data_IF_655792103395
#
_entry.id   IF_655792103395
#
_cell.length_a   1.000
_cell.length_b   1.000
_cell.length_c   1.000
_cell.angle_alpha   90.00
_cell.angle_beta   90.00
_cell.angle_gamma   90.00
#
_symmetry.space_group_name_H-M   'P 1'
#
loop_
_entity.id
_entity.type
_entity.pdbx_description
1 polymer ?
#
# COMPACT_ATOMS: atom_id res chain seq x y z
N UNK A 1 5.99 9.75 -30.87
CA UNK A 1 5.75 8.61 -29.88
C UNK A 1 4.99 9.04 -29.03
N UNK A 2 3.82 7.93 -27.99
CA UNK A 2 2.49 8.13 -27.58
C UNK A 2 3.18 8.24 -26.02
N UNK A 3 3.26 9.48 -25.49
CA UNK A 3 3.14 10.15 -24.20
C UNK A 3 3.27 8.58 -23.49
N UNK A 4 4.32 8.34 -22.65
CA UNK A 4 4.06 7.11 -22.05
C UNK A 4 3.84 8.02 -20.50
N UNK A 5 2.17 7.96 -20.24
CA UNK A 5 2.11 8.26 -18.85
C UNK A 5 2.90 7.90 -17.92
N UNK A 6 3.47 8.61 -16.75
CA UNK A 6 4.34 8.36 -15.92
C UNK A 6 4.22 7.51 -15.39
N UNK A 7 4.88 5.86 -15.38
CA UNK A 7 5.12 5.10 -15.13
C UNK A 7 3.88 5.17 -13.32
N UNK A 8 4.50 5.93 -12.58
CA UNK A 8 4.03 5.95 -11.21
C UNK A 8 2.31 5.91 -11.68
N UNK A 9 1.94 7.14 -12.55
CA UNK A 9 0.59 7.52 -12.92
C UNK A 9 -0.28 6.57 -13.29
N UNK A 10 0.33 5.27 -14.17
CA UNK A 10 -0.49 4.32 -14.60
C UNK A 10 -0.33 3.23 -13.48
N UNK A 11 0.51 3.15 -12.58
CA UNK A 11 0.59 2.08 -11.40
C UNK A 11 -0.57 2.37 -10.31
N UNK A 12 -0.27 4.04 -9.60
CA UNK A 12 -1.95 4.35 -9.20
C UNK A 12 -3.17 4.03 -9.64
N UNK A 13 -3.17 4.44 -11.30
CA UNK A 13 -4.36 4.27 -11.85
C UNK A 13 -4.87 2.67 -12.07
N UNK A 14 -4.14 2.21 -12.31
CA UNK A 14 -3.77 0.01 -12.45
C UNK A 14 -4.68 -0.01 -11.10
N UNK A 15 -3.73 0.42 -9.87
CA UNK A 15 -4.43 -0.61 -8.27
C UNK A 15 -5.22 0.37 -7.84
N UNK A 16 -5.97 1.40 -8.43
CA UNK A 16 -7.55 1.82 -7.80
C UNK A 16 -8.59 1.51 -8.49
N UNK A 17 -8.11 0.62 -10.12
CA UNK A 17 -9.22 -0.31 -10.39
C UNK A 17 -9.39 -1.39 -10.26
N UNK A 18 -8.67 -1.72 -9.64
CA UNK A 18 -8.75 -3.52 -9.25
C UNK A 18 -8.01 -3.81 -8.13
N UNK A 19 -9.20 -4.37 -7.41
CA UNK A 19 -8.78 -4.05 -5.73
C UNK A 19 -7.85 -5.80 -5.62
N UNK A 20 -7.89 -7.00 -6.67
CA UNK A 20 -7.00 -7.98 -6.39
C UNK A 20 -5.43 -7.25 -7.33
N UNK A 21 -5.50 -6.73 -7.86
CA UNK A 21 -4.18 -5.98 -8.28
C UNK A 21 -3.55 -5.56 -7.57
N UNK A 22 -4.60 -4.60 -6.77
CA UNK A 22 -3.58 -4.06 -5.57
C UNK A 22 -3.30 -4.37 -4.33
N UNK A 23 -4.31 -5.99 -3.73
CA UNK A 23 -3.74 -6.92 -2.92
C UNK A 23 -2.48 -7.82 -3.24
N UNK A 24 -2.38 -8.15 -4.68
CA UNK A 24 -0.98 -8.48 -5.37
C UNK A 24 -0.06 -8.01 -4.98
N UNK A 25 -0.10 -6.10 -5.42
CA UNK A 25 1.17 -5.47 -5.09
C UNK A 25 1.57 -5.51 -4.21
N UNK A 26 0.78 -5.30 -3.22
CA UNK A 26 1.13 -5.10 -1.15
C UNK A 26 1.64 -6.07 -1.60
N UNK A 27 1.15 -7.58 -1.92
CA UNK A 27 1.56 -8.72 -1.28
C UNK A 27 3.51 -8.84 -1.89
N UNK A 28 3.61 -8.64 -3.15
CA UNK A 28 4.82 -8.83 -3.99
C UNK A 28 5.64 -7.21 -3.16
N UNK A 29 5.32 -6.04 -3.03
CA UNK A 29 6.38 -5.63 -2.14
C UNK A 29 6.80 -5.94 -0.68
N UNK A 30 5.64 -6.21 -0.03
CA UNK A 30 5.99 -7.04 1.41
C UNK A 30 7.40 -8.09 1.08
N UNK A 31 7.30 -9.46 0.01
CA UNK A 31 7.99 -10.21 -0.48
C UNK A 31 9.24 -9.72 -0.82
N UNK A 32 9.92 -8.77 -1.83
CA UNK A 32 10.74 -7.99 -1.62
C UNK A 32 11.23 -7.11 -0.56
N UNK A 33 10.58 -6.38 0.44
CA UNK A 33 11.13 -6.14 1.40
C UNK A 33 12.00 -7.42 2.33
N UNK A 34 11.31 -8.08 2.42
CA UNK A 34 11.56 -9.47 3.07
C UNK A 34 13.05 -10.15 2.63
N UNK A 35 13.10 -9.86 1.24
CA UNK A 35 14.14 -10.41 0.70
C UNK A 35 15.12 -9.70 0.42
N UNK A 36 15.25 -8.59 0.51
CA UNK A 36 16.33 -7.54 0.25
C UNK A 36 16.68 -6.44 1.29
N UNK A 37 15.69 -6.47 2.13
CA UNK A 37 16.08 -4.89 3.46
C UNK A 37 15.59 -3.98 2.84
N UNK A 38 15.57 -3.75 1.61
CA UNK A 38 15.20 -2.26 1.09
C UNK A 38 13.64 -1.27 1.77
N UNK A 39 14.21 -0.98 3.00
CA UNK A 39 13.29 -0.31 3.71
C UNK A 39 12.77 0.99 2.84
N UNK A 40 13.98 2.10 1.99
CA UNK A 40 13.40 3.11 1.72
C UNK A 40 12.60 2.66 -0.19
N UNK A 41 12.73 1.55 -0.82
CA UNK A 41 11.99 1.08 -1.85
C UNK A 41 10.35 0.77 -1.32
N UNK A 42 10.29 0.06 -0.10
CA UNK A 42 9.12 -0.99 0.39
C UNK A 42 8.34 0.94 1.23
N UNK A 43 9.26 1.93 1.68
CA UNK A 43 8.06 3.16 1.93
C UNK A 43 7.62 3.56 0.68
N UNK A 44 8.18 3.38 -0.43
CA UNK A 44 8.11 4.45 -1.22
C UNK A 44 6.63 3.37 -2.04
N UNK A 45 7.17 2.14 -2.77
CA UNK A 45 5.75 1.14 -2.89
C UNK A 45 4.53 1.45 -1.87
N UNK A 46 4.34 1.33 -0.66
CA UNK A 46 3.64 1.24 -0.19
C UNK A 46 2.92 2.82 -0.04
N UNK A 47 3.98 3.74 -0.27
CA UNK A 47 2.94 4.86 -0.87
C UNK A 47 2.55 5.26 -2.13
N UNK A 48 2.94 4.88 -2.94
CA UNK A 48 2.44 4.20 -4.66
C UNK A 48 0.89 3.33 -3.74
N UNK A 49 0.82 2.43 -3.26
CA UNK A 49 -0.11 1.87 -2.49
C UNK A 49 -1.20 2.82 -2.19
N UNK A 50 -0.99 3.05 -0.84
CA UNK A 50 -1.97 4.34 -0.39
C UNK A 50 -2.62 5.89 -1.51
N UNK A 51 -1.90 5.91 -2.75
CA UNK A 51 -2.09 7.02 -3.13
C UNK A 51 -3.25 6.55 -4.01
N UNK A 52 -3.02 5.14 -4.54
CA UNK A 52 -3.92 4.53 -5.85
C UNK A 52 -5.15 4.35 -4.80
N UNK A 53 -4.94 4.16 -3.63
CA UNK A 53 -6.30 3.59 -2.69
C UNK A 53 -7.50 5.33 -2.54
N UNK A 54 -6.89 6.55 -2.84
CA UNK A 54 -7.74 7.41 -2.98
C UNK A 54 -6.52 8.31 -1.38
N UNK A 55 -5.26 7.77 -1.33
CA UNK A 55 -4.54 8.58 0.23
C UNK A 55 -5.25 7.84 1.64
N UNK A 56 -4.97 8.20 2.54
CA UNK A 56 -4.34 7.69 4.00
C UNK A 56 -5.97 8.08 4.44
N UNK A 57 -6.87 8.70 3.66
CA UNK A 57 -8.33 9.29 4.87
C UNK A 57 -9.36 8.39 4.25
N UNK A 58 -8.96 8.10 2.51
CA UNK A 58 -9.78 7.54 1.88
C UNK A 58 -9.78 5.70 2.46
N UNK A 59 -8.44 5.67 2.80
CA UNK A 59 -8.30 3.93 2.87
C UNK A 59 -8.49 3.43 4.04
N UNK A 60 -8.37 4.53 5.50
CA UNK A 60 -8.91 4.61 6.85
C UNK A 60 -10.56 4.58 6.83
N UNK A 61 -11.06 4.83 6.02
CA UNK A 61 -12.26 4.98 6.07
C UNK A 61 -12.90 3.05 5.22
N UNK A 62 -11.72 3.06 4.36
CA UNK A 62 -12.57 1.59 3.68
C UNK A 62 -11.42 0.36 4.85
N UNK A 63 -10.67 0.18 5.59
CA UNK A 63 -10.47 -0.51 5.93
C UNK A 63 -10.62 -0.24 7.97
N UNK A 64 -11.40 0.65 8.39
CA UNK A 64 -11.81 0.82 9.82
C UNK A 64 -10.25 0.95 10.65
N UNK A 65 -8.95 0.96 9.53
CA UNK A 65 -7.72 1.52 10.50
C UNK A 65 -7.74 3.03 11.04
N UNK A 66 -7.24 3.28 11.59
CA UNK A 66 -7.45 4.95 12.01
C UNK A 66 -5.84 5.69 11.06
N UNK A 67 -6.23 6.40 10.79
CA UNK A 67 -5.13 7.16 9.98
C UNK A 67 -3.97 7.55 10.36
N UNK A 68 -4.23 7.83 11.75
CA UNK A 68 -2.85 8.12 12.51
C UNK A 68 -1.97 7.02 12.83
N UNK A 69 -2.60 5.46 13.08
CA UNK A 69 -1.81 4.91 13.05
C UNK A 69 -1.31 4.02 11.19
N UNK A 70 -1.71 4.68 10.28
CA UNK A 70 -1.36 4.47 8.88
C UNK A 70 -0.41 5.66 8.19
N UNK A 71 -0.72 7.03 9.38
CA UNK A 71 0.89 7.50 9.30
C UNK A 71 1.81 7.36 10.13
N UNK A 72 1.88 6.87 10.96
CA UNK A 72 2.89 6.60 11.65
C UNK A 72 3.88 5.04 10.82
N UNK A 73 2.78 4.43 10.94
CA UNK A 73 3.54 3.24 9.66
C UNK A 73 4.63 4.14 9.06
N UNK A 74 4.14 5.15 8.14
CA UNK A 74 5.02 5.79 7.25
C UNK A 74 6.07 6.39 7.57
N UNK A 75 6.12 6.82 8.63
CA UNK A 75 7.07 8.11 9.16
C UNK A 75 7.77 7.22 9.80
N UNK A 76 7.54 6.15 10.47
CA UNK A 76 8.50 5.92 11.26
C UNK A 76 9.62 4.46 10.79
N UNK A 77 10.60 4.22 11.49
CA UNK A 77 11.89 3.80 10.86
C UNK A 77 11.76 2.07 11.55
N UNK A 78 11.02 2.41 12.46
CA UNK A 78 10.54 0.71 13.18
C UNK A 78 9.82 -0.30 12.07
N UNK A 79 10.81 -1.27 11.62
CA UNK A 79 10.25 -2.24 10.74
C UNK A 79 9.18 -2.94 11.60
N UNK A 80 9.05 -3.34 12.86
CA UNK A 80 8.26 -3.99 13.27
C UNK A 80 6.64 -3.67 13.78
N UNK A 81 7.31 -2.16 14.04
CA UNK A 81 5.45 -1.46 14.04
C UNK A 81 4.51 -1.62 12.08
N UNK A 82 6.06 -1.10 11.77
CA UNK A 82 5.79 -1.34 9.50
C UNK A 82 4.73 -2.43 9.83
N UNK A 83 5.55 -3.82 9.83
CA UNK A 83 5.25 -4.94 9.47
C UNK A 83 3.77 -5.28 10.44
N UNK A 84 3.48 -4.60 11.64
CA UNK A 84 2.18 -4.98 12.05
C UNK A 84 1.34 -4.21 11.77
N UNK A 85 1.61 -2.70 10.97
CA UNK A 85 0.28 -2.08 10.46
C UNK A 85 -0.10 -2.75 8.74
N UNK A 86 0.98 -3.51 8.65
CA UNK A 86 0.94 -3.75 6.89
C UNK A 86 0.03 -5.16 7.38
N UNK A 87 0.26 -5.53 7.86
CA UNK A 87 -0.39 -7.04 8.34
C UNK A 87 -1.88 -6.87 8.83
N UNK A 88 -2.36 -5.63 9.37
CA UNK A 88 -3.67 -5.71 9.48
C UNK A 88 -4.73 -4.83 8.18
N UNK A 89 -3.52 -4.33 7.46
CA UNK A 89 -4.01 -3.39 6.22
C UNK A 89 -4.29 -4.49 5.11
N UNK A 90 -3.28 -5.57 5.12
CA UNK A 90 -3.89 -6.73 4.18
C UNK A 90 -5.11 -7.38 4.59
N UNK A 91 -5.06 -7.50 5.59
CA UNK A 91 -6.20 -8.74 5.96
C UNK A 91 -7.36 -7.67 5.75
N UNK A 92 -7.54 -6.54 6.51
CA UNK A 92 -8.50 -5.38 6.01
C UNK A 92 -9.23 -5.27 4.43
N UNK A 93 -7.97 -5.41 3.79
CA UNK A 93 -8.21 -5.27 1.74
C UNK A 93 -8.22 -6.91 1.78
N UNK A 94 -8.22 -7.64 1.97
CA UNK A 94 -8.84 -9.38 1.79
C UNK A 94 -10.33 -9.51 2.13
N UNK A 95 -10.77 -8.96 3.28
CA UNK A 95 -11.63 -8.97 3.67
C UNK A 95 -12.96 -8.23 3.09
N UNK A 96 -12.74 -6.94 2.53
CA UNK A 96 -13.46 -6.37 1.57
C UNK A 96 -13.81 -6.84 0.26
N UNK A 97 -12.93 -7.68 0.01
CA UNK A 97 -12.55 -8.12 -1.29
C UNK A 97 -13.60 -9.63 -1.44
N UNK A 98 -14.34 -9.60 -0.62
CA UNK A 98 -15.31 -11.12 -0.60
C UNK A 98 -16.86 -10.47 0.17
N UNK A 99 -16.96 -9.13 0.69
CA UNK A 99 -18.29 -8.36 0.54
C UNK A 99 -18.42 -7.79 -0.36
#
# INVERSE_FOLDING_TARGET
MREMGNWNEYQIRRLANDQESAIDYLELTLEEYLADGDLPFFLKELRVFIASQGGVSELSKRTSIDAETLSDALSNENDTQLLDTFSLLLNALKHCLGD
#
